data_IF_088181270424
#
_entry.id   IF_088181270424
#
_cell.length_a   1.000
_cell.length_b   1.000
_cell.length_c   1.000
_cell.angle_alpha   90.00
_cell.angle_beta   90.00
_cell.angle_gamma   90.00
#
_symmetry.space_group_name_H-M   'P 1'
#
loop_
_entity.id
_entity.type
_entity.pdbx_description
1 polymer ?
#
# COMPACT_ATOMS: atom_id res chain seq x y z
N UNK A 1 0.11 -18.15 14.74
CA UNK A 1 -1.06 -18.46 14.82
C UNK A 1 -1.59 -20.24 13.66
N UNK A 2 -1.69 -19.17 12.58
CA UNK A 2 -2.36 -20.16 11.36
C UNK A 2 -1.00 -20.71 10.52
N UNK A 3 0.10 -19.58 10.52
CA UNK A 3 1.16 -20.14 9.73
C UNK A 3 1.10 -19.20 7.96
N UNK A 4 -0.02 -18.62 7.90
CA UNK A 4 -0.96 -18.45 6.66
C UNK A 4 -1.07 -16.74 6.73
N UNK A 5 -0.47 -16.15 5.63
CA UNK A 5 -1.16 -15.31 5.56
C UNK A 5 -2.57 -15.02 5.56
N UNK A 6 -2.92 -13.18 6.16
CA UNK A 6 -4.71 -13.07 5.99
C UNK A 6 -5.64 -13.18 5.07
N UNK A 7 -4.53 -13.38 3.86
CA UNK A 7 -5.34 -13.41 2.51
C UNK A 7 -5.35 -15.04 2.43
N UNK A 8 -4.93 -15.72 3.15
CA UNK A 8 -5.13 -17.27 3.07
C UNK A 8 -6.43 -17.68 3.22
N UNK A 9 -7.45 -18.07 2.11
CA UNK A 9 -8.92 -18.39 3.19
C UNK A 9 -9.09 -19.35 4.16
N UNK A 10 -7.74 -19.66 4.74
CA UNK A 10 -8.20 -20.53 5.70
C UNK A 10 -8.06 -19.66 7.19
N UNK A 11 -6.70 -18.70 6.81
CA UNK A 11 -6.65 -17.83 7.61
C UNK A 11 -7.25 -16.21 7.92
N UNK A 12 -8.50 -15.79 7.15
CA UNK A 12 -9.24 -14.93 6.73
C UNK A 12 -9.93 -14.71 7.94
N UNK A 13 -11.06 -15.80 8.66
CA UNK A 13 -11.55 -16.13 9.14
C UNK A 13 -10.77 -16.15 10.64
N UNK A 14 -9.94 -15.96 11.07
CA UNK A 14 -9.42 -15.91 11.97
C UNK A 14 -8.58 -14.22 12.44
N UNK A 15 -8.10 -13.67 11.46
CA UNK A 15 -7.91 -12.36 10.87
C UNK A 15 -9.24 -11.35 11.53
N UNK A 16 -10.39 -11.80 10.70
CA UNK A 16 -11.76 -11.04 11.08
C UNK A 16 -11.80 -11.10 12.46
N UNK A 17 -11.71 -12.24 12.66
CA UNK A 17 -12.26 -12.34 14.35
C UNK A 17 -11.06 -11.58 15.56
N UNK A 18 -9.85 -11.66 15.06
CA UNK A 18 -9.56 -10.65 15.66
C UNK A 18 -9.19 -8.64 15.68
N UNK A 19 -9.86 -8.55 14.34
CA UNK A 19 -10.36 -7.41 14.14
C UNK A 19 -11.56 -7.10 15.03
N UNK A 20 -12.59 -8.47 14.70
CA UNK A 20 -14.02 -7.90 15.40
C UNK A 20 -13.27 -7.90 17.59
N UNK A 21 -12.51 -8.70 17.32
CA UNK A 21 -12.01 -8.24 19.30
C UNK A 21 -11.56 -7.14 19.45
N UNK A 22 -11.35 -6.59 18.69
CA UNK A 22 -10.32 -5.52 19.17
C UNK A 22 -11.62 -4.21 18.60
N UNK A 23 -12.87 -4.62 17.76
CA UNK A 23 -13.83 -3.42 17.79
C UNK A 23 -14.65 -3.75 19.78
N UNK A 24 -14.85 -4.92 19.72
CA UNK A 24 -15.51 -5.47 20.89
C UNK A 24 -14.93 -4.91 22.15
N UNK A 25 -13.52 -4.51 22.10
CA UNK A 25 -12.98 -3.82 23.47
C UNK A 25 -13.08 -2.26 23.26
N UNK A 26 -12.89 -1.75 22.33
CA UNK A 26 -13.22 -0.13 22.13
C UNK A 26 -14.72 0.16 22.29
N UNK A 27 -15.57 -0.80 22.00
CA UNK A 27 -17.20 -0.61 22.92
C UNK A 27 -17.09 -0.87 23.82
N UNK A 28 -16.40 -1.62 24.46
CA UNK A 28 -16.85 -2.37 26.19
C UNK A 28 -15.76 -0.96 27.20
N UNK A 29 -14.70 -0.55 26.50
CA UNK A 29 -13.52 0.78 27.24
C UNK A 29 -15.00 2.15 27.26
N UNK A 30 -15.50 2.43 25.63
CA UNK A 30 -16.39 3.26 25.59
C UNK A 30 -17.35 3.50 26.78
N UNK A 31 -17.87 2.17 26.59
CA UNK A 31 -19.18 2.26 27.92
C UNK A 31 -18.39 2.15 29.84
N UNK A 32 -17.60 1.77 29.53
CA UNK A 32 -16.58 2.41 31.21
C UNK A 32 -16.10 3.05 31.43
N UNK A 33 -15.56 4.37 30.35
CA UNK A 33 -14.75 5.74 30.83
C UNK A 33 -16.30 6.82 29.81
N UNK A 34 -16.73 6.75 29.12
CA UNK A 34 -17.86 7.29 28.38
C UNK A 34 -16.75 8.43 27.41
N UNK A 35 -15.63 7.55 26.76
CA UNK A 35 -14.26 8.53 25.72
C UNK A 35 -15.47 7.04 24.98
N UNK A 36 -14.82 7.82 23.60
CA UNK A 36 -15.15 7.19 22.45
C UNK A 36 -13.90 6.51 21.96
N UNK A 37 -13.70 5.32 21.77
CA UNK A 37 -12.62 4.63 21.00
C UNK A 37 -13.14 4.04 19.97
N UNK A 38 -12.29 4.10 18.72
CA UNK A 38 -12.38 3.21 17.14
C UNK A 38 -11.08 2.90 17.14
N UNK A 39 -11.07 1.36 16.15
CA UNK A 39 -10.37 1.10 15.44
C UNK A 39 -10.14 1.66 14.25
N UNK A 40 -8.86 1.90 13.95
CA UNK A 40 -8.35 2.58 12.55
C UNK A 40 -7.75 1.92 11.90
N UNK A 41 -7.37 1.87 10.47
CA UNK A 41 -6.48 0.97 9.56
C UNK A 41 -5.71 2.08 9.12
N UNK A 42 -4.79 2.32 10.54
CA UNK A 42 -3.52 3.45 9.77
C UNK A 42 -2.74 3.26 8.39
N UNK A 43 -2.50 3.81 7.58
CA UNK A 43 -1.07 3.57 6.53
C UNK A 43 -0.03 3.84 7.50
N UNK A 44 0.89 3.47 7.35
CA UNK A 44 2.36 3.48 8.27
C UNK A 44 3.36 3.63 7.35
N UNK A 45 3.84 5.04 7.52
CA UNK A 45 4.68 5.42 6.42
C UNK A 45 5.89 5.01 6.24
N UNK A 46 6.87 5.45 7.98
CA UNK A 46 7.90 4.96 7.91
C UNK A 46 8.54 3.54 8.96
N UNK A 47 7.44 2.65 9.16
CA UNK A 47 7.57 1.93 10.24
C UNK A 47 7.63 0.59 9.94
N UNK A 48 7.09 0.13 8.37
CA UNK A 48 7.23 -1.18 8.05
C UNK A 48 8.40 -2.06 7.93
N UNK A 49 9.14 -1.34 7.94
CA UNK A 49 10.80 -1.36 7.65
C UNK A 49 11.13 -1.96 9.26
N UNK A 50 11.34 -0.82 9.99
CA UNK A 50 12.05 -0.33 11.13
C UNK A 50 11.07 -2.22 12.25
N UNK A 51 9.47 -2.50 11.85
CA UNK A 51 8.60 -3.79 12.44
C UNK A 51 9.48 -4.82 11.60
N UNK A 52 10.01 -5.01 10.58
CA UNK A 52 9.99 -6.06 9.98
C UNK A 52 12.02 -6.75 10.49
N UNK A 53 12.79 -5.72 10.81
CA UNK A 53 13.98 -5.90 11.06
C UNK A 53 13.54 -5.86 12.36
N UNK A 54 13.23 -5.12 13.54
CA UNK A 54 12.72 -5.43 14.82
C UNK A 54 12.03 -6.89 14.79
N UNK A 55 11.38 -7.54 14.25
CA UNK A 55 10.95 -8.98 13.85
C UNK A 55 11.82 -10.40 13.72
N UNK A 56 12.54 -9.64 12.88
CA UNK A 56 13.89 -10.44 12.46
C UNK A 56 15.32 -10.40 13.53
N UNK A 57 15.34 -9.72 13.95
CA UNK A 57 16.02 -9.33 14.98
C UNK A 57 15.79 -10.10 16.49
N UNK A 58 14.70 -10.25 17.18
CA UNK A 58 14.11 -11.11 17.67
C UNK A 58 13.39 -12.55 17.56
N UNK A 59 13.10 -12.64 16.73
CA UNK A 59 12.40 -14.01 16.06
C UNK A 59 13.29 -14.68 14.83
N UNK A 60 14.07 -13.98 14.41
CA UNK A 60 15.02 -14.77 13.26
C UNK A 60 14.09 -14.48 12.33
N UNK A 61 15.10 -15.40 10.66
CA UNK A 61 13.89 -15.13 9.48
C UNK A 61 13.26 -16.71 9.46
N UNK A 62 11.95 -16.25 9.79
CA UNK A 62 11.39 -17.58 9.41
C UNK A 62 10.22 -16.76 8.20
N UNK A 63 10.37 -18.33 7.25
CA UNK A 63 9.70 -18.28 6.32
C UNK A 63 7.97 -17.84 6.06
N UNK A 64 7.89 -17.26 5.53
CA UNK A 64 6.41 -16.43 5.01
C UNK A 64 5.89 -15.57 6.37
N UNK A 65 6.60 -14.77 7.57
CA UNK A 65 6.41 -14.38 8.62
C UNK A 65 7.40 -13.26 8.51
N UNK A 66 8.95 -13.45 8.41
CA UNK A 66 9.98 -12.02 8.86
C UNK A 66 10.89 -12.01 7.97
N UNK A 67 10.63 -12.95 6.62
CA UNK A 67 11.81 -13.02 5.78
C UNK A 67 11.53 -11.80 4.67
N UNK A 68 10.50 -11.02 4.90
CA UNK A 68 10.73 -9.48 4.36
C UNK A 68 11.37 -8.43 4.98
N UNK A 69 11.92 -7.58 3.87
CA UNK A 69 12.13 -6.36 4.70
C UNK A 69 10.96 -5.42 5.00
N UNK A 70 10.20 -5.74 4.72
CA UNK A 70 8.80 -4.70 5.22
C UNK A 70 7.59 -5.52 5.90
N UNK A 71 6.60 -4.79 6.47
CA UNK A 71 5.45 -5.76 6.95
C UNK A 71 4.36 -5.23 5.93
N UNK A 72 2.89 -5.49 5.87
CA UNK A 72 1.67 -4.54 5.34
C UNK A 72 1.55 -3.71 5.91
N UNK A 73 0.78 -2.53 5.34
CA UNK A 73 -0.20 -1.70 6.09
C UNK A 73 -1.01 -2.57 6.87
N UNK A 74 -1.70 -2.19 7.87
CA UNK A 74 -2.90 -2.85 7.99
C UNK A 74 -3.44 -4.18 8.05
N UNK A 75 -4.27 -4.65 7.00
CA UNK A 75 -4.96 -5.52 7.01
C UNK A 75 -5.00 -5.29 5.21
N UNK A 76 -3.96 -4.39 4.58
CA UNK A 76 -4.07 -4.59 3.38
C UNK A 76 -3.56 -6.19 2.81
N UNK A 77 -3.81 -6.24 1.09
CA UNK A 77 -3.15 -7.39 0.67
C UNK A 77 -1.74 -6.95 -0.17
N UNK A 78 -0.86 -7.81 0.27
CA UNK A 78 0.55 -7.31 -0.08
C UNK A 78 0.72 -7.12 -1.50
N UNK A 79 1.38 -6.00 -2.14
CA UNK A 79 1.23 -5.50 -3.05
C UNK A 79 2.05 -6.06 -4.36
N UNK A 80 2.89 -7.35 -3.88
CA UNK A 80 3.73 -8.52 -4.78
C UNK A 80 2.49 -9.70 -4.88
N UNK A 81 1.41 -9.55 -4.47
CA UNK A 81 0.05 -10.31 -4.89
C UNK A 81 -0.40 -10.45 -6.07
N UNK A 82 -0.60 -11.31 -6.96
CA UNK A 82 -1.24 -11.39 -8.46
C UNK A 82 -3.03 -10.95 -7.78
N UNK A 83 -3.57 -10.27 -7.85
CA UNK A 83 -4.41 -10.09 -7.28
C UNK A 83 -5.18 -8.76 -8.42
N UNK A 84 -6.34 -8.77 -8.70
CA UNK A 84 -7.60 -7.64 -9.64
C UNK A 84 -7.89 -6.83 -8.90
N UNK A 85 -8.33 -5.74 -9.41
CA UNK A 85 -8.99 -4.73 -8.14
C UNK A 85 -9.93 -4.60 -7.79
N UNK A 86 -10.75 -5.64 -8.06
CA UNK A 86 -12.26 -5.88 -7.57
C UNK A 86 -12.17 -7.13 -6.68
N UNK A 87 -11.48 -7.90 -6.89
CA UNK A 87 -11.36 -9.12 -5.69
C UNK A 87 -10.46 -8.36 -4.71
N UNK A 88 -9.79 -7.71 -4.91
CA UNK A 88 -8.54 -6.86 -3.65
C UNK A 88 -9.73 -6.07 -3.27
N UNK A 89 -10.29 -4.68 -3.64
CA UNK A 89 -11.50 -4.39 -2.57
C UNK A 89 -12.14 -5.04 -2.50
N UNK A 90 -13.25 -6.29 -2.71
CA UNK A 90 -13.99 -6.97 -1.96
C UNK A 90 -13.13 -7.74 -0.53
N UNK A 91 -12.34 -8.20 -1.35
CA UNK A 91 -11.23 -8.53 0.26
C UNK A 91 -11.10 -7.66 1.58
N UNK A 92 -10.79 -6.63 0.78
CA UNK A 92 -10.61 -5.40 1.99
C UNK A 92 -11.60 -4.59 2.93
N UNK A 93 -12.81 -4.90 1.92
CA UNK A 93 -14.09 -4.22 2.48
C UNK A 93 -14.78 -4.64 3.44
N UNK A 94 -14.51 -5.99 4.05
CA UNK A 94 -14.85 -6.74 4.93
C UNK A 94 -13.44 -6.44 6.55
N UNK A 95 -12.61 -5.71 6.61
CA UNK A 95 -11.97 -5.17 7.23
C UNK A 95 -12.06 -3.94 7.43
N UNK A 96 -12.52 -3.03 6.51
CA UNK A 96 -12.70 -1.55 6.53
C UNK A 96 -14.12 -1.64 7.22
N UNK A 97 -15.47 -2.54 6.93
CA UNK A 97 -16.29 -2.45 7.95
C UNK A 97 -16.05 -2.35 9.75
N UNK A 98 -15.10 -3.42 10.00
CA UNK A 98 -14.64 -3.48 11.51
C UNK A 98 -13.36 -2.39 11.71
N UNK A 99 -12.98 -1.35 11.08
CA UNK A 99 -12.08 -0.11 11.14
C UNK A 99 -13.22 1.07 11.18
N UNK A 100 -14.17 1.14 11.93
CA UNK A 100 -15.18 2.45 12.06
C UNK A 100 -14.26 3.90 12.10
N UNK A 101 -12.92 3.78 12.51
CA UNK A 101 -12.05 5.08 13.18
C UNK A 101 -11.51 5.77 11.72
N UNK A 102 -11.62 4.97 10.78
CA UNK A 102 -11.28 4.89 9.16
C UNK A 102 -10.30 3.97 8.69
N UNK A 103 -10.29 3.67 7.59
CA UNK A 103 -9.04 3.00 6.48
C UNK A 103 -9.36 3.47 5.32
N UNK A 104 -8.50 3.04 4.74
CA UNK A 104 -8.31 3.22 3.28
C UNK A 104 -7.82 2.45 2.18
N UNK A 105 -8.36 2.17 1.27
CA UNK A 105 -7.75 0.78 0.10
C UNK A 105 -7.06 1.59 -1.13
N UNK A 106 -6.12 1.27 -1.24
CA UNK A 106 -5.59 1.53 -2.63
C UNK A 106 -5.01 0.60 -3.62
N UNK A 107 -5.76 1.05 -5.29
CA UNK A 107 -5.61 0.11 -6.08
C UNK A 107 -4.63 0.80 -7.11
N UNK A 108 -3.97 0.32 -7.91
CA UNK A 108 -3.00 0.86 -8.91
C UNK A 108 -3.82 0.56 -10.16
N UNK A 109 -4.31 1.30 -11.18
CA UNK A 109 -4.78 0.95 -12.46
C UNK A 109 -3.68 1.68 -13.25
N UNK A 110 -3.80 0.71 -14.37
CA UNK A 110 -3.30 1.11 -15.49
C UNK A 110 -3.57 2.78 -15.81
N UNK A 111 -3.32 3.40 -17.30
CA UNK A 111 -3.67 4.23 -17.94
C UNK A 111 -5.55 4.20 -18.90
N UNK A 112 -6.34 4.59 -17.97
CA UNK A 112 -7.74 4.01 -18.13
C UNK A 112 -7.87 5.31 -18.94
N UNK A 113 -7.22 6.23 -19.52
CA UNK A 113 -7.87 7.69 -20.12
C UNK A 113 -9.11 7.22 -21.40
N UNK A 114 -8.50 5.84 -21.88
CA UNK A 114 -9.50 5.38 -23.51
C UNK A 114 -9.99 3.94 -23.01
N UNK A 115 -10.74 3.91 -21.39
CA UNK A 115 -11.73 3.08 -21.22
C UNK A 115 -12.52 3.47 -20.07
N UNK A 116 -12.90 4.77 -20.15
CA UNK A 116 -13.75 5.27 -19.22
C UNK A 116 -14.99 4.51 -18.44
N UNK A 117 -15.41 3.30 -19.41
CA UNK A 117 -16.37 2.59 -18.73
C UNK A 117 -15.67 1.33 -17.45
N UNK A 118 -14.59 1.13 -17.78
CA UNK A 118 -13.52 0.47 -16.72
C UNK A 118 -13.37 1.51 -15.41
N UNK A 119 -13.05 2.60 -15.69
CA UNK A 119 -13.06 3.63 -14.08
C UNK A 119 -14.52 3.28 -13.69
N UNK A 120 -15.47 3.82 -14.19
CA UNK A 120 -17.26 3.98 -14.06
C UNK A 120 -17.24 2.54 -13.22
N UNK A 121 -17.04 1.53 -13.58
CA UNK A 121 -16.92 -0.09 -12.96
C UNK A 121 -16.85 -0.40 -11.73
N UNK A 122 -15.13 0.32 -12.09
CA UNK A 122 -14.36 0.74 -10.04
C UNK A 122 -15.16 1.51 -9.66
N UNK A 123 -15.20 2.63 -9.80
CA UNK A 123 -15.59 3.24 -8.97
C UNK A 123 -17.32 3.05 -8.42
N UNK A 124 -17.76 2.60 -9.09
CA UNK A 124 -19.28 1.81 -8.58
C UNK A 124 -19.13 0.69 -7.60
N UNK A 125 -17.95 0.11 -8.09
CA UNK A 125 -17.88 -0.95 -7.10
C UNK A 125 -17.05 -0.55 -5.83
N UNK A 126 -16.45 0.13 -5.75
CA UNK A 126 -15.75 0.97 -4.58
C UNK A 126 -17.28 1.91 -3.71
N UNK A 127 -18.10 2.17 -4.47
CA UNK A 127 -19.26 2.93 -3.99
C UNK A 127 -20.52 1.94 -3.15
N UNK A 128 -19.88 1.19 -3.92
CA UNK A 128 -21.43 -0.42 -3.46
C UNK A 128 -20.42 -0.82 -2.35
N UNK A 129 -19.11 -0.98 -2.14
CA UNK A 129 -18.47 -2.41 -1.36
C UNK A 129 -17.39 -1.53 -0.25
N UNK A 130 -17.32 -0.14 -0.25
CA UNK A 130 -15.44 0.32 0.04
C UNK A 130 -16.06 1.79 0.73
N UNK A 131 -15.77 2.22 1.83
CA UNK A 131 -15.79 3.48 2.60
C UNK A 131 -15.13 4.19 2.08
N UNK A 132 -14.06 3.78 1.69
CA UNK A 132 -12.85 5.13 1.25
C UNK A 132 -11.71 4.18 0.38
N UNK A 133 -11.22 5.25 -0.48
CA UNK A 133 -10.58 3.94 -1.87
C UNK A 133 -9.65 5.19 -2.34
N UNK A 134 -8.63 4.52 -3.08
CA UNK A 134 -8.03 5.47 -3.91
C UNK A 134 -7.11 4.84 -5.21
N UNK A 135 -7.75 5.40 -5.88
CA UNK A 135 -6.94 5.12 -7.55
C UNK A 135 -5.70 5.83 -7.81
N UNK A 136 -4.93 4.70 -8.43
CA UNK A 136 -3.76 5.47 -8.28
C UNK A 136 -3.24 5.06 -9.91
N UNK A 137 -2.55 5.86 -10.91
CA UNK A 137 -2.47 5.44 -12.17
C UNK A 137 -1.09 6.04 -12.39
N UNK A 138 -0.30 4.95 -12.67
CA UNK A 138 1.18 5.62 -13.80
C UNK A 138 1.08 6.26 -14.92
N UNK A 139 0.50 7.61 -14.74
CA UNK A 139 0.75 8.62 -16.50
C UNK A 139 1.92 9.32 -15.94
N UNK A 140 3.23 8.81 -16.28
CA UNK A 140 4.49 9.86 -16.26
C UNK A 140 4.44 10.24 -17.91
N UNK A 141 5.44 11.16 -18.23
CA UNK A 141 5.69 12.01 -19.26
C UNK A 141 6.99 12.24 -19.47
N UNK A 142 7.77 11.61 -20.47
CA UNK A 142 8.95 11.80 -20.89
C UNK A 142 8.88 12.89 -22.22
N UNK A 143 9.96 14.10 -21.65
CA UNK A 143 9.58 15.43 -22.79
C UNK A 143 10.85 15.13 -23.37
N UNK A 144 11.23 14.09 -23.57
CA UNK A 144 12.75 13.78 -24.69
C UNK A 144 11.90 13.07 -25.66
N UNK A 145 11.00 12.34 -26.15
CA UNK A 145 10.62 11.64 -26.99
C UNK A 145 8.87 11.54 -26.77
N UNK A 146 8.45 12.60 -26.12
CA UNK A 146 6.46 12.42 -25.91
C UNK A 146 6.08 11.19 -25.37
N UNK A 147 6.49 10.23 -24.84
CA UNK A 147 6.22 9.09 -24.34
C UNK A 147 5.73 9.32 -23.17
N UNK A 148 4.32 8.70 -23.54
CA UNK A 148 3.20 8.61 -22.38
C UNK A 148 2.66 7.78 -21.43
N UNK A 149 2.87 7.06 -20.35
CA UNK A 149 2.99 5.72 -19.89
C UNK A 149 4.08 5.79 -18.97
N UNK A 150 4.16 4.02 -18.38
CA UNK A 150 5.04 3.99 -17.00
C UNK A 150 6.77 4.44 -17.51
N UNK A 151 6.96 5.05 -16.41
CA UNK A 151 8.86 4.94 -16.52
C UNK A 151 9.17 4.45 -15.76
N UNK A 152 9.86 3.63 -15.97
CA UNK A 152 10.11 2.43 -15.25
C UNK A 152 11.35 2.69 -14.46
N UNK A 153 11.62 2.05 -13.11
CA UNK A 153 12.63 2.27 -12.60
C UNK A 153 13.95 1.35 -13.04
N UNK A 154 15.07 1.46 -13.09
CA UNK A 154 16.15 0.39 -13.05
C UNK A 154 17.45 0.85 -11.95
N UNK A 155 18.23 -0.16 -12.13
CA UNK A 155 19.47 0.53 -11.36
C UNK A 155 20.95 0.29 -11.93
N UNK A 156 21.41 1.56 -11.39
CA UNK A 156 22.60 1.77 -12.47
C UNK A 156 23.78 0.71 -12.50
N UNK A 157 24.60 1.34 -12.44
CA UNK A 157 25.87 0.88 -12.59
C UNK A 157 26.51 0.55 -11.30
N UNK A 158 26.52 1.77 -10.00
CA UNK A 158 26.40 1.70 -9.02
C UNK A 158 25.17 1.16 -8.04
N UNK A 159 24.44 0.51 -8.39
CA UNK A 159 23.50 -0.33 -8.05
C UNK A 159 21.88 0.58 -7.10
N UNK A 160 22.53 1.79 -7.60
CA UNK A 160 21.10 3.10 -7.62
C UNK A 160 20.01 3.01 -8.64
N UNK A 161 18.91 2.99 -7.61
CA UNK A 161 17.82 3.11 -8.49
C UNK A 161 17.52 4.72 -9.23
N UNK A 162 17.79 4.04 -10.65
CA UNK A 162 16.85 5.36 -11.55
C UNK A 162 16.07 5.53 -12.10
N UNK A 163 15.22 6.75 -12.62
CA UNK A 163 14.45 6.42 -13.47
C UNK A 163 14.91 6.29 -14.89
N UNK A 164 14.16 6.01 -16.01
CA UNK A 164 14.46 5.62 -17.33
C UNK A 164 13.53 5.16 -18.17
N UNK A 165 12.78 6.24 -19.41
CA UNK A 165 12.03 6.15 -19.99
C UNK A 165 12.27 5.11 -21.07
N UNK A 166 10.99 3.97 -21.27
CA UNK A 166 11.18 2.68 -21.84
C UNK A 166 11.63 2.75 -23.78
N UNK A 167 11.02 4.00 -23.79
CA UNK A 167 10.75 4.37 -25.23
C UNK A 167 12.36 5.10 -25.94
N UNK A 168 12.92 5.74 -25.20
CA UNK A 168 13.84 6.46 -25.64
C UNK A 168 15.35 6.31 -24.78
N UNK A 169 15.47 5.61 -23.96
CA UNK A 169 16.40 5.37 -22.93
C UNK A 169 17.03 7.02 -22.18
N UNK A 170 16.05 7.88 -22.16
CA UNK A 170 15.84 8.82 -21.12
C UNK A 170 16.36 8.63 -19.42
N UNK A 171 17.56 8.95 -19.15
CA UNK A 171 17.60 9.06 -17.70
C UNK A 171 17.47 10.10 -16.43
N UNK A 172 17.38 11.36 -17.59
CA UNK A 172 17.71 12.61 -17.26
C UNK A 172 15.97 13.06 -16.23
N UNK A 173 15.93 12.63 -15.03
CA UNK A 173 14.49 13.11 -14.45
C UNK A 173 14.64 14.69 -14.23
N UNK A 174 15.17 15.60 -14.94
CA UNK A 174 14.52 16.87 -15.16
C UNK A 174 13.87 17.13 -16.77
N UNK A 175 14.31 16.07 -16.99
CA UNK A 175 12.97 16.01 -18.54
C UNK A 175 11.91 14.75 -18.65
N UNK A 176 11.78 14.43 -16.85
CA UNK A 176 10.18 13.68 -17.12
C UNK A 176 9.09 13.90 -16.12
N UNK A 177 8.15 13.43 -16.52
CA UNK A 177 7.17 14.06 -15.19
C UNK A 177 6.62 12.64 -14.80
N UNK A 178 7.24 12.45 -13.76
CA UNK A 178 7.07 11.32 -12.91
C UNK A 178 6.51 11.54 -11.32
N UNK A 179 5.15 10.96 -11.51
CA UNK A 179 4.60 11.21 -10.40
C UNK A 179 4.02 9.98 -9.68
N UNK A 180 4.35 9.22 -8.12
CA UNK A 180 4.24 8.29 -7.87
C UNK A 180 3.10 8.49 -6.16
N UNK A 181 2.77 7.97 -5.74
CA UNK A 181 1.99 8.37 -4.81
C UNK A 181 2.59 7.35 -3.70
N UNK A 182 2.76 8.06 -2.48
CA UNK A 182 3.29 8.10 -1.44
C UNK A 182 2.18 7.92 -0.19
N UNK A 183 2.04 6.98 0.79
CA UNK A 183 0.82 7.35 1.81
C UNK A 183 -0.44 8.50 1.79
N UNK A 184 0.68 9.66 2.13
CA UNK A 184 -0.47 10.68 1.95
C UNK A 184 0.05 12.00 0.91
N UNK A 185 0.85 11.79 0.29
CA UNK A 185 1.19 12.41 -1.09
C UNK A 185 1.74 11.86 -1.93
N UNK A 186 1.90 12.59 -2.74
CA UNK A 186 2.60 12.46 -4.34
C UNK A 186 3.80 12.86 -4.75
N UNK A 187 4.80 12.38 -4.63
CA UNK A 187 6.32 13.09 -5.17
C UNK A 187 6.99 12.07 -6.34
N UNK A 188 7.96 12.12 -6.52
CA UNK A 188 8.82 11.91 -7.54
C UNK A 188 9.58 10.48 -7.16
N UNK A 189 9.42 9.93 -5.92
CA UNK A 189 9.88 9.13 -4.91
C UNK A 189 9.68 7.60 -5.90
N UNK A 190 10.54 6.26 -5.61
CA UNK A 190 11.14 5.26 -6.97
C UNK A 190 10.02 4.55 -5.93
N UNK A 191 9.72 4.96 -4.52
CA UNK A 191 8.94 3.50 -4.16
C UNK A 191 7.53 4.66 -3.76
N UNK A 192 6.32 3.21 -3.61
CA UNK A 192 4.79 3.61 -3.12
C UNK A 192 4.71 3.05 -1.57
N UNK A 193 3.87 4.12 -0.86
CA UNK A 193 3.54 3.17 0.41
C UNK A 193 3.71 2.24 1.05
N UNK A 194 3.27 1.00 -0.10
CA UNK A 194 3.08 -0.22 0.09
C UNK A 194 4.08 -1.05 0.45
N UNK A 195 5.20 -0.55 -0.14
CA UNK A 195 6.48 -1.18 -0.76
C UNK A 195 8.12 -0.23 0.12
N UNK A 196 8.15 0.57 0.37
CA UNK A 196 9.50 1.08 0.47
C UNK A 196 9.13 2.38 1.52
N UNK A 197 7.81 2.14 2.06
CA UNK A 197 7.84 3.93 2.75
C UNK A 197 8.67 4.00 3.93
N UNK A 198 9.11 2.69 4.45
CA UNK A 198 10.30 3.09 5.68
C UNK A 198 11.52 3.90 5.52
N UNK A 199 12.05 3.17 4.40
CA UNK A 199 13.33 3.57 4.09
C UNK A 199 13.92 4.88 3.81
N UNK A 200 12.85 5.91 2.61
CA UNK A 200 13.02 6.93 2.12
C UNK A 200 13.02 8.61 3.81
N UNK A 201 11.95 7.89 4.40
CA UNK A 201 11.67 8.73 5.47
C UNK A 201 12.64 8.81 6.91
N UNK A 202 13.04 8.02 6.92
CA UNK A 202 14.43 7.68 7.93
C UNK A 202 15.24 8.07 7.59
N UNK A 203 15.79 7.80 6.42
CA UNK A 203 17.05 8.21 5.31
C UNK A 203 16.81 10.02 5.15
N UNK A 204 16.19 10.44 5.30
CA UNK A 204 15.55 12.52 5.27
C UNK A 204 15.55 12.66 6.52
N UNK A 205 15.31 12.00 7.91
CA UNK A 205 15.86 12.23 9.22
C UNK A 205 17.02 12.36 9.78
N UNK A 206 17.59 11.54 9.05
CA UNK A 206 19.56 11.51 9.38
C UNK A 206 20.23 12.17 8.66
N UNK A 207 19.52 13.48 9.25
CA UNK A 207 20.64 15.18 9.25
C UNK A 207 21.75 14.54 10.27
N UNK A 208 23.28 14.73 10.06
CA UNK A 208 24.29 14.36 10.86
C UNK A 208 24.21 16.05 11.67
#
# INVERSE_FOLDING_TARGET
MTGKSHTDPEAKPFALKVMQHMNDACNKWRAESNIDFSLYGTPLESTTYKFARCLQERFGMIPGVTDKNYITNSYHIHVTEEIDAFDKLSFEAQFQELSPGGAISYVEVPNMQNNIEAVLAVMKHIYENIMYAELNTKSDYCQCCGYEGEIQIITDEHGKLIWECPNCGNQDQAKMNVARRTCGYIGTQFWNCLLYTSDAADDSLRVD
#
